data_IF_206461249742
#
_entry.id   IF_206461249742
#
_cell.length_a   1.000
_cell.length_b   1.000
_cell.length_c   1.000
_cell.angle_alpha   90.00
_cell.angle_beta   90.00
_cell.angle_gamma   90.00
#
_symmetry.space_group_name_H-M   'P 1'
#
loop_
_entity.id
_entity.type
_entity.pdbx_description
1 polymer ?
#
# COMPACT_ATOMS: atom_id res chain seq x y z
N UNK A 1 15.70 -2.81 -10.58
CA UNK A 1 16.10 -1.71 -9.92
C UNK A 1 15.02 -0.79 -10.22
N UNK A 2 14.25 0.25 -9.30
CA UNK A 2 13.54 1.21 -9.73
C UNK A 2 14.47 2.80 -9.66
N UNK A 3 15.75 2.56 -9.94
CA UNK A 3 17.07 3.22 -9.72
C UNK A 3 16.99 4.84 -9.22
N UNK A 4 16.00 4.59 -7.51
CA UNK A 4 16.16 5.27 -6.72
C UNK A 4 17.38 5.28 -6.07
N UNK A 5 18.12 6.40 -5.79
CA UNK A 5 19.73 6.46 -4.88
C UNK A 5 19.07 5.29 -3.33
N UNK A 6 18.23 6.22 -2.90
CA UNK A 6 18.45 5.74 -1.65
C UNK A 6 17.39 5.08 -0.95
N UNK A 7 16.33 4.51 -1.65
CA UNK A 7 15.24 3.93 -1.50
C UNK A 7 15.23 2.06 -1.94
N UNK A 8 16.18 2.19 -3.17
CA UNK A 8 16.61 0.52 -3.88
C UNK A 8 17.55 -0.57 -2.59
N UNK A 9 16.94 -1.74 -2.87
CA UNK A 9 15.57 -2.12 -3.36
C UNK A 9 14.02 -2.20 -2.93
N UNK A 10 13.26 -1.42 -3.77
CA UNK A 10 11.95 -1.83 -3.70
C UNK A 10 11.67 -2.80 -3.21
N UNK A 11 10.75 -2.81 -2.03
CA UNK A 11 10.24 -3.91 -1.41
C UNK A 11 8.59 -4.18 -1.78
N UNK A 12 8.05 -2.91 -1.79
CA UNK A 12 6.46 -3.06 -1.86
C UNK A 12 6.11 -1.83 -2.99
N UNK A 13 5.25 -1.85 -3.98
CA UNK A 13 4.67 -1.07 -5.22
C UNK A 13 3.59 -1.74 -5.02
N UNK A 14 2.94 -0.12 -4.80
CA UNK A 14 1.01 0.19 -4.92
C UNK A 14 0.94 0.76 -5.80
N UNK A 15 0.51 0.45 -7.05
CA UNK A 15 -0.30 1.11 -7.74
C UNK A 15 -1.77 1.67 -7.78
N UNK A 16 -1.78 3.20 -7.80
CA UNK A 16 -3.35 3.62 -7.42
C UNK A 16 -3.94 4.49 -8.96
N UNK A 17 -4.87 3.94 -9.63
CA UNK A 17 -5.05 4.78 -10.68
C UNK A 17 -6.98 5.10 -10.00
N UNK A 18 -7.43 6.60 -10.50
CA UNK A 18 -8.81 6.94 -10.02
C UNK A 18 -8.99 7.57 -11.18
N UNK A 19 -10.80 7.67 -11.33
CA UNK A 19 -11.55 8.62 -12.64
C UNK A 19 -11.31 9.53 -12.51
N UNK A 20 -11.19 10.13 -11.26
CA UNK A 20 -11.11 11.84 -10.71
C UNK A 20 -10.74 12.18 -9.71
N UNK A 21 -10.06 13.28 -9.26
CA UNK A 21 -9.42 13.52 -8.36
C UNK A 21 -9.61 13.55 -6.75
N UNK A 22 -11.28 13.87 -6.84
CA UNK A 22 -11.30 13.57 -5.61
C UNK A 22 -11.73 12.34 -4.62
N UNK A 23 -11.65 10.68 -5.86
CA UNK A 23 -11.52 9.33 -5.74
C UNK A 23 -10.19 9.51 -5.27
N UNK A 24 -9.30 9.83 -6.09
CA UNK A 24 -7.83 9.68 -5.87
C UNK A 24 -7.05 10.01 -4.42
N UNK A 25 -7.79 11.33 -3.95
CA UNK A 25 -7.08 12.23 -3.15
C UNK A 25 -7.34 12.23 -1.90
N UNK A 26 -9.46 11.76 -1.54
CA UNK A 26 -10.09 11.92 -0.59
C UNK A 26 -10.20 10.61 0.06
N UNK A 27 -10.21 9.73 -0.74
CA UNK A 27 -10.20 7.99 -0.46
C UNK A 27 -8.93 6.95 -0.71
N UNK A 28 -8.05 7.26 -2.00
CA UNK A 28 -7.48 6.26 -2.17
C UNK A 28 -6.05 6.44 -1.41
N UNK A 29 -5.75 7.57 -1.75
CA UNK A 29 -4.62 8.39 -0.36
C UNK A 29 -4.74 7.60 0.66
N UNK A 30 -5.72 8.10 1.45
CA UNK A 30 -6.17 7.81 2.47
C UNK A 30 -6.32 6.57 2.86
N UNK A 31 -6.70 5.56 2.41
CA UNK A 31 -6.24 4.24 2.84
C UNK A 31 -4.72 3.73 2.83
N UNK A 32 -4.10 3.87 1.72
CA UNK A 32 -2.95 3.82 1.82
C UNK A 32 -2.24 4.27 2.99
N UNK A 33 -2.31 5.29 2.96
CA UNK A 33 -1.64 6.23 4.32
C UNK A 33 -1.87 5.66 5.66
N UNK A 34 -3.07 5.16 6.01
CA UNK A 34 -3.65 4.18 7.07
C UNK A 34 -3.13 3.10 7.02
N UNK A 35 -2.62 2.58 5.82
CA UNK A 35 -1.77 1.27 5.63
C UNK A 35 -0.24 1.41 6.08
N UNK A 36 0.23 2.50 5.84
CA UNK A 36 1.61 2.92 5.97
C UNK A 36 1.70 3.36 7.36
N UNK A 37 0.68 4.04 8.16
CA UNK A 37 0.88 4.73 9.75
C UNK A 37 1.22 3.54 10.50
N UNK A 38 0.55 2.57 10.30
CA UNK A 38 1.55 1.04 11.33
C UNK A 38 2.69 0.56 10.42
N UNK A 39 3.83 0.42 11.15
CA UNK A 39 4.53 -0.04 10.89
C UNK A 39 4.88 -1.62 10.44
N UNK A 40 4.10 -2.19 11.66
CA UNK A 40 3.86 -3.74 11.51
C UNK A 40 2.86 -3.88 10.90
N UNK A 41 2.26 -3.19 9.75
CA UNK A 41 1.17 -3.30 8.49
C UNK A 41 2.18 -3.74 7.20
N UNK A 42 3.30 -3.18 7.34
CA UNK A 42 4.31 -3.79 6.20
C UNK A 42 4.99 -5.03 6.58
N UNK A 43 5.51 -5.58 8.23
CA UNK A 43 5.87 -6.97 8.14
C UNK A 43 4.37 -7.31 8.19
N UNK A 44 3.07 -7.03 8.22
CA UNK A 44 2.07 -8.16 7.14
C UNK A 44 2.27 -8.34 6.25
N UNK A 45 2.30 -7.45 5.68
CA UNK A 45 2.13 -7.16 4.32
C UNK A 45 3.12 -8.46 3.62
N UNK A 46 4.30 -7.82 4.03
CA UNK A 46 5.82 -9.12 3.81
C UNK A 46 5.22 -10.47 4.02
N UNK A 47 4.53 -10.95 4.66
CA UNK A 47 3.95 -12.16 5.35
C UNK A 47 3.01 -12.62 4.66
N UNK A 48 2.07 -12.03 3.72
CA UNK A 48 1.27 -12.34 3.19
C UNK A 48 1.58 -13.51 1.95
N UNK A 49 1.26 -14.44 1.71
CA UNK A 49 1.32 -15.63 0.54
C UNK A 49 0.79 -15.64 0.04
N UNK A 50 -0.68 -15.24 -0.49
CA UNK A 50 -1.67 -14.67 -1.90
C UNK A 50 -2.14 -13.65 -1.55
N UNK A 51 -2.88 -13.69 -2.91
CA UNK A 51 -3.38 -12.07 -2.94
C UNK A 51 -4.85 -11.83 -2.44
N UNK A 52 -5.17 -13.33 -1.29
CA UNK A 52 -6.59 -12.92 -0.91
C UNK A 52 -5.88 -12.47 0.65
N UNK A 53 -4.54 -12.61 1.38
CA UNK A 53 -4.49 -12.09 2.51
C UNK A 53 -3.67 -10.76 2.25
N UNK A 54 -3.40 -9.91 1.40
CA UNK A 54 -3.58 -8.44 1.24
C UNK A 54 -4.66 -8.06 0.80
N UNK A 55 -5.58 -8.35 0.34
CA UNK A 55 -6.70 -7.74 0.16
C UNK A 55 -7.47 -7.71 1.89
N UNK A 56 -7.64 -8.46 2.44
CA UNK A 56 -8.32 -9.05 3.69
C UNK A 56 -7.12 -8.06 5.25
N UNK A 57 -5.97 -7.88 4.79
CA UNK A 57 -5.09 -6.91 5.76
C UNK A 57 -5.35 -5.13 5.26
N UNK A 58 -5.96 -5.32 4.02
CA UNK A 58 -6.33 -3.50 3.56
C UNK A 58 -7.40 -3.68 4.17
N UNK A 59 -8.34 -4.38 3.87
CA UNK A 59 -9.93 -3.92 4.61
C UNK A 59 -9.46 -4.36 5.95
N UNK A 60 -9.03 -4.58 6.73
CA UNK A 60 -8.63 -4.66 7.85
C UNK A 60 -7.66 -3.16 8.49
N UNK A 61 -7.57 -2.75 8.03
CA UNK A 61 -6.63 -1.36 8.37
C UNK A 61 -7.39 0.36 7.70
N UNK A 62 -8.24 -0.32 7.31
CA UNK A 62 -9.35 1.21 7.03
C UNK A 62 -10.64 1.30 7.25
#
# INVERSE_FOLDING_TARGET
>A
VFNHEDNDPVDILITMAAVDANTHQEVGIMQIVNLFDDEANFDRLRACRTAQEVLDLIDNAT
#
